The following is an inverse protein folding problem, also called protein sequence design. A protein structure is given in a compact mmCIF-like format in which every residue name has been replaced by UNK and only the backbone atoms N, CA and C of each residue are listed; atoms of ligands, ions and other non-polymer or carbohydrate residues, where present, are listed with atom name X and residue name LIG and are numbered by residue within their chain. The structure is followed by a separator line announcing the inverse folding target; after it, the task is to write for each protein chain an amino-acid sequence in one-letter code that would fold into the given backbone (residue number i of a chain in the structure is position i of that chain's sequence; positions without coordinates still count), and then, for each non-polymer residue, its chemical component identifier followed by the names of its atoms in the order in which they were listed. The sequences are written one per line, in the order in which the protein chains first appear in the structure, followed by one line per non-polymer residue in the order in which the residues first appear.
data_IF_761619613536
#
_entry.id   IF_761619613536
#
_cell.length_a   1.000
_cell.length_b   1.000
_cell.length_c   1.000
_cell.angle_alpha   90.00
_cell.angle_beta   90.00
_cell.angle_gamma   90.00
#
_symmetry.space_group_name_H-M   'P 1'
#
loop_
_entity.id
_entity.type
_entity.pdbx_description
1 polymer ?
#
# COMPACT_ATOMS: atom_id res chain seq x y z
N UNK A 1 34.83 32.04 -6.44
CA UNK A 1 34.07 30.83 -6.61
C UNK A 1 33.00 30.52 -6.37
N UNK A 2 31.92 30.73 -6.93
CA UNK A 2 29.99 30.58 -6.02
C UNK A 2 29.68 29.57 -6.82
N UNK A 3 29.68 28.67 -6.43
CA UNK A 3 28.43 27.21 -6.82
C UNK A 3 27.42 27.67 -6.74
N UNK A 4 26.62 27.97 -7.71
CA UNK A 4 25.35 27.84 -7.90
C UNK A 4 24.19 26.17 -7.79
N UNK A 5 23.33 26.58 -6.47
CA UNK A 5 22.48 25.14 -6.13
C UNK A 5 21.97 24.58 -7.64
N UNK A 6 22.71 23.56 -8.67
CA UNK A 6 21.89 23.06 -9.03
C UNK A 6 20.37 22.81 -8.83
N UNK A 7 19.28 23.36 -9.28
CA UNK A 7 18.07 22.78 -9.64
C UNK A 7 17.72 21.66 -9.87
N UNK A 8 16.79 20.88 -9.00
CA UNK A 8 16.44 19.75 -9.12
C UNK A 8 15.47 19.76 -10.45
N UNK A 9 15.48 18.63 -11.23
CA UNK A 9 14.49 18.87 -12.10
C UNK A 9 13.20 18.23 -11.62
N UNK A 10 12.26 18.82 -12.22
CA UNK A 10 10.24 19.48 -11.64
C UNK A 10 10.46 17.70 -11.63
N UNK A 11 10.05 17.63 -9.89
CA UNK A 11 9.00 16.44 -9.75
C UNK A 11 8.13 15.82 -10.87
N UNK A 12 8.26 14.41 -11.22
CA UNK A 12 6.62 14.26 -12.13
C UNK A 12 5.33 14.68 -11.60
N UNK A 13 4.38 14.97 -12.78
CA UNK A 13 3.35 14.93 -12.35
C UNK A 13 2.61 14.32 -11.14
N UNK A 14 2.39 14.75 -10.71
CA UNK A 14 1.25 14.09 -9.32
C UNK A 14 0.23 12.98 -10.36
N UNK A 15 0.21 11.72 -10.38
CA UNK A 15 -0.91 11.02 -10.59
C UNK A 15 -2.57 12.01 -10.57
N UNK A 16 -3.51 11.38 -11.37
CA UNK A 16 -4.80 12.84 -11.33
C UNK A 16 -5.41 12.45 -9.51
N UNK A 17 -5.96 13.92 -9.23
CA UNK A 17 -6.44 13.94 -7.53
C UNK A 17 -8.16 13.00 -7.92
N UNK A 18 -7.94 12.26 -8.14
CA UNK A 18 -9.39 11.35 -7.86
C UNK A 18 -8.78 10.57 -6.72
N UNK A 19 -10.35 10.26 -5.83
CA UNK A 19 -9.67 8.95 -4.67
C UNK A 19 -9.26 7.65 -5.32
N UNK A 20 -8.16 7.07 -4.63
CA UNK A 20 -7.44 5.61 -5.60
C UNK A 20 -8.84 5.12 -5.14
N UNK A 21 -8.37 4.34 -6.03
CA UNK A 21 -9.34 3.08 -7.08
C UNK A 21 -9.94 2.10 -5.70
N UNK A 22 -9.46 1.84 -4.99
CA UNK A 22 -9.77 0.90 -3.82
C UNK A 22 -10.46 1.47 -2.72
N UNK A 23 -10.62 2.99 -2.67
CA UNK A 23 -11.87 3.70 -1.80
C UNK A 23 -12.96 3.28 -2.57
N UNK A 24 -13.88 3.05 -0.69
CA UNK A 24 -15.11 2.96 -1.08
C UNK A 24 -15.30 1.15 -1.19
N UNK A 25 -14.00 0.32 -1.54
CA UNK A 25 -14.42 -1.20 -1.53
C UNK A 25 -13.94 -1.36 0.12
N UNK A 26 -15.23 -2.63 0.70
CA UNK A 26 -14.91 -2.96 2.33
C UNK A 26 -13.44 -3.64 2.03
N UNK A 27 -12.98 -3.50 3.00
CA UNK A 27 -11.45 -4.04 3.80
C UNK A 27 -10.82 -5.65 3.07
N UNK A 28 -12.26 -6.52 3.23
CA UNK A 28 -12.05 -7.68 3.08
C UNK A 28 -11.92 -7.82 1.41
N UNK A 29 -12.81 -7.14 0.97
CA UNK A 29 -12.62 -7.15 -0.92
C UNK A 29 -11.17 -6.61 -1.53
N UNK A 30 -10.37 -6.23 -1.21
CA UNK A 30 -9.30 -5.25 -1.06
C UNK A 30 -7.78 -6.25 -1.57
N UNK A 31 -7.09 -6.21 -2.59
CA UNK A 31 -6.44 -7.32 -3.10
C UNK A 31 -5.35 -6.50 -1.98
N UNK A 32 -4.03 -8.08 -1.98
CA UNK A 32 -2.79 -7.85 -1.51
C UNK A 32 -2.52 -6.23 -1.93
N UNK A 33 -2.01 -5.93 -3.14
CA UNK A 33 -1.54 -5.13 -4.05
C UNK A 33 -2.47 -3.95 -3.48
N UNK A 34 -3.65 -3.71 -3.23
CA UNK A 34 -4.28 -2.80 -2.82
C UNK A 34 -4.07 -2.34 -1.69
N UNK A 35 -4.03 -3.33 -0.72
CA UNK A 35 -3.85 -2.86 0.77
C UNK A 35 -2.46 -2.75 1.12
N UNK A 36 -1.48 -2.96 0.46
CA UNK A 36 -0.20 -2.13 0.34
C UNK A 36 -0.48 -0.69 0.09
N UNK A 37 -0.99 -0.18 -1.04
CA UNK A 37 -1.21 0.80 -1.54
C UNK A 37 -1.70 2.00 -0.66
N UNK A 38 -2.96 1.29 0.20
CA UNK A 38 -3.91 1.95 0.55
C UNK A 38 -3.08 2.18 2.34
N UNK A 39 -2.01 1.26 2.73
CA UNK A 39 -1.39 1.81 3.97
C UNK A 39 -0.50 3.09 3.32
N UNK A 40 0.34 2.56 2.47
CA UNK A 40 1.10 3.92 2.32
C UNK A 40 0.61 5.28 1.72
N UNK A 41 -0.63 5.14 1.31
CA UNK A 41 -1.83 6.41 1.31
C UNK A 41 -1.53 6.77 2.66
N UNK A 42 -2.05 6.08 3.60
CA UNK A 42 -2.45 6.75 5.04
C UNK A 42 -1.62 7.19 5.51
N UNK A 43 -0.55 6.79 5.51
CA UNK A 43 0.81 7.22 6.07
C UNK A 43 1.20 8.26 5.88
N UNK A 44 0.86 8.64 4.46
CA UNK A 44 1.42 10.32 3.68
C UNK A 44 -0.02 11.14 3.81
N UNK A 45 -1.34 10.68 4.18
CA UNK A 45 -1.94 11.45 4.00
C UNK A 45 -2.97 11.43 5.08
N UNK A 46 -3.05 10.83 6.05
CA UNK A 46 -3.91 10.00 7.27
C UNK A 46 -2.93 9.42 8.40
N UNK A 47 -2.10 10.13 8.73
CA UNK A 47 -1.31 8.84 9.80
C UNK A 47 -2.18 9.00 10.81
N UNK A 48 -2.95 9.76 10.97
CA UNK A 48 -3.89 9.93 12.22
C UNK A 48 -5.18 8.48 12.34
N UNK A 49 -5.37 8.11 11.32
CA UNK A 49 -6.10 7.09 11.61
C UNK A 49 -6.20 5.51 11.48
N UNK A 50 -5.69 5.43 13.21
CA UNK A 50 -5.09 4.25 13.53
C UNK A 50 -5.47 2.59 13.11
N UNK A 51 -7.48 3.24 13.43
CA UNK A 51 -8.32 1.91 13.39
C UNK A 51 -8.29 1.88 12.07
N UNK A 52 -8.24 2.46 10.66
CA UNK A 52 -8.40 2.26 9.34
C UNK A 52 -7.16 1.62 9.52
N UNK A 53 -5.66 1.97 9.53
CA UNK A 53 -4.44 1.74 9.44
C UNK A 53 -4.53 -0.07 10.13
N UNK A 54 -4.88 0.27 10.75
CA UNK A 54 -4.55 -1.58 11.94
C UNK A 54 -5.55 -2.44 11.07
N UNK A 55 -6.87 -1.64 10.68
CA UNK A 55 -7.86 -2.96 10.08
C UNK A 55 -7.09 -3.68 8.54
N UNK A 56 -6.49 -2.55 7.80
CA UNK A 56 -5.51 -2.73 6.48
C UNK A 56 -4.86 -3.89 6.62
N UNK A 57 -3.55 -3.44 8.04
CA UNK A 57 -2.14 -3.94 8.25
C UNK A 57 -3.10 -5.00 8.89
N UNK A 58 -3.90 -5.47 9.89
CA UNK A 58 -4.57 -7.21 9.75
C UNK A 58 -5.03 -7.77 8.78
N UNK A 59 -5.36 -7.27 7.62
CA UNK A 59 -5.71 -8.01 6.68
C UNK A 59 -4.85 -8.35 5.49
N UNK A 60 -3.87 -7.65 5.29
CA UNK A 60 -3.00 -8.09 4.81
C UNK A 60 -1.90 -8.85 5.06
N UNK A 61 -1.50 -8.90 6.42
CA UNK A 61 -1.03 -9.59 7.33
C UNK A 61 -1.94 -11.46 7.01
N UNK A 62 -3.24 -11.28 7.16
CA UNK A 62 -4.43 -12.67 6.92
C UNK A 62 -3.92 -13.20 5.71
N UNK A 63 -3.88 -12.41 4.78
CA UNK A 63 -3.64 -12.96 3.04
C UNK A 63 -2.22 -13.23 3.10
N UNK A 64 -1.17 -12.61 3.24
CA UNK A 64 -0.31 -12.95 2.84
C UNK A 64 0.76 -14.41 3.89
N UNK A 65 -0.31 -14.27 5.07
CA UNK A 65 -0.34 -15.86 5.68
C UNK A 65 -0.88 -17.07 5.04
N UNK A 66 -1.71 -16.84 4.50
CA UNK A 66 -2.47 -17.91 3.47
C UNK A 66 -1.78 -18.14 2.68
N UNK A 67 -1.58 -17.18 1.79
CA UNK A 67 -0.99 -17.15 0.59
C UNK A 67 0.73 -18.41 0.69
N UNK A 68 1.48 -17.92 1.77
CA UNK A 68 2.59 -18.40 2.05
C UNK A 68 2.15 -19.96 2.34
N UNK A 69 1.03 -19.98 3.57
CA UNK A 69 0.84 -21.56 4.12
C UNK A 69 0.41 -22.49 2.75
N UNK A 70 -0.50 -21.84 1.78
CA UNK A 70 -0.48 -21.90 0.60
C UNK A 70 0.57 -22.68 -0.37
N UNK A 71 1.60 -21.88 -0.73
CA UNK A 71 2.74 -22.27 -1.03
C UNK A 71 3.33 -23.21 -0.54
N UNK A 72 3.72 -23.23 0.64
CA UNK A 72 4.70 -24.09 1.45
C UNK A 72 3.58 -25.59 1.37
N UNK A 73 2.17 -25.65 1.44
CA UNK A 73 1.54 -27.15 1.19
C UNK A 73 1.84 -27.61 -0.08
N UNK A 74 2.08 -26.44 -1.06
CA UNK A 74 2.01 -27.11 -2.28
C UNK A 74 3.42 -27.80 -2.59
N UNK A 75 4.72 -27.29 -1.90
CA UNK A 75 5.75 -27.28 -2.02
C UNK A 75 5.74 -28.68 -1.11
N UNK A 76 5.37 -29.07 0.32
CA UNK A 76 5.41 -30.28 0.44
C UNK A 76 4.25 -31.68 -0.42
N UNK A 77 3.76 -31.39 -1.11
CA UNK A 77 2.68 -32.54 -1.98
C UNK A 77 3.86 -32.48 -3.39
N UNK A 78 5.00 -32.22 -3.52
CA UNK A 78 5.71 -32.63 -4.67
C UNK A 78 6.90 -33.13 -3.99
#
# INVERSE_FOLDING_TARGET
MSTEPRAAPPAPPAPPAGPPRWTGKPVRRLTTAELAEALEYLERHRPDDDVLGRALAGEFARRTAAAEFARRAAAARR
#
